data_IF_376511047161
#
_entry.id   IF_376511047161
#
_cell.length_a   1.000
_cell.length_b   1.000
_cell.length_c   1.000
_cell.angle_alpha   90.00
_cell.angle_beta   90.00
_cell.angle_gamma   90.00
#
_symmetry.space_group_name_H-M   'P 1'
#
loop_
_entity.id
_entity.type
_entity.pdbx_description
1 polymer ?
#
# COMPACT_ATOMS: atom_id res chain seq x y z
N UNK A 1 -27.34 2.89 1.01
CA UNK A 1 -27.25 3.71 0.19
C UNK A 1 -25.39 4.01 0.07
N UNK A 2 -25.52 3.61 -1.54
CA UNK A 2 -24.07 3.49 -1.80
C UNK A 2 -24.16 5.36 -2.19
N UNK A 3 -22.85 5.84 -1.15
CA UNK A 3 -22.75 7.21 -1.65
C UNK A 3 -21.93 7.62 -2.67
N UNK A 4 -22.24 8.36 -3.75
CA UNK A 4 -21.46 8.40 -4.84
C UNK A 4 -20.18 9.27 -4.92
N UNK A 5 -19.42 9.08 -5.76
CA UNK A 5 -17.76 9.86 -5.55
C UNK A 5 -18.05 11.28 -5.57
N UNK A 6 -19.14 11.29 -6.72
CA UNK A 6 -19.32 13.15 -6.57
C UNK A 6 -20.05 13.93 -5.76
N UNK A 7 -20.70 12.86 -4.80
CA UNK A 7 -21.39 13.65 -3.10
C UNK A 7 -20.18 14.14 -2.68
N UNK A 8 -18.85 13.35 -2.63
CA UNK A 8 -17.56 13.35 -1.62
C UNK A 8 -16.76 14.65 -2.88
N UNK A 9 -16.69 14.77 -3.81
CA UNK A 9 -15.87 15.57 -4.89
C UNK A 9 -16.40 16.92 -4.90
N UNK A 10 -17.93 17.20 -5.28
CA UNK A 10 -18.22 18.44 -5.36
C UNK A 10 -17.99 19.74 -4.35
N UNK A 11 -18.35 18.54 -3.07
CA UNK A 11 -17.79 19.80 -2.03
C UNK A 11 -16.52 20.34 -2.00
N UNK A 12 -15.89 19.20 -1.46
CA UNK A 12 -14.11 19.75 -1.87
C UNK A 12 -14.02 20.47 -3.00
N UNK A 13 -14.25 20.43 -4.12
CA UNK A 13 -13.99 21.51 -5.30
C UNK A 13 -15.14 23.19 -5.06
N UNK A 14 -15.56 22.92 -4.42
CA UNK A 14 -16.38 24.22 -4.52
C UNK A 14 -16.03 24.89 -3.57
N UNK A 15 -15.10 24.13 -2.05
CA UNK A 15 -14.40 24.84 -1.17
C UNK A 15 -13.15 25.65 -1.65
N UNK A 16 -12.58 24.65 -2.32
CA UNK A 16 -11.19 24.93 -2.46
C UNK A 16 -11.24 26.20 -3.56
N UNK A 17 -12.07 26.17 -5.09
CA UNK A 17 -12.50 27.55 -5.38
C UNK A 17 -12.95 28.85 -4.94
N UNK A 18 -13.64 28.54 -3.92
CA UNK A 18 -13.88 29.64 -2.92
C UNK A 18 -12.37 30.46 -2.32
N UNK A 19 -11.92 29.26 -1.68
CA UNK A 19 -10.27 29.70 -1.52
C UNK A 19 -9.27 30.35 -2.39
N UNK A 20 -9.86 30.50 -3.82
CA UNK A 20 -8.74 30.51 -4.51
C UNK A 20 -7.37 30.10 -5.34
N UNK A 21 -7.70 28.38 -4.36
CA UNK A 21 -6.80 27.23 -4.73
C UNK A 21 -7.04 26.70 -6.15
N UNK A 22 -5.89 27.10 -7.04
CA UNK A 22 -6.01 26.76 -8.49
C UNK A 22 -5.14 25.22 -8.34
N UNK A 23 -4.93 25.11 -7.52
CA UNK A 23 -3.88 23.39 -7.38
C UNK A 23 -3.74 22.77 -6.06
N UNK A 24 -3.58 21.19 -6.06
CA UNK A 24 -3.66 20.43 -4.77
C UNK A 24 -2.18 19.44 -5.21
N UNK A 25 -1.57 19.76 -3.54
CA UNK A 25 -0.58 18.59 -3.88
C UNK A 25 -1.16 17.81 -2.57
N UNK A 26 -1.03 16.08 -3.14
CA UNK A 26 -1.88 14.95 -2.72
C UNK A 26 -0.82 14.40 -2.15
N UNK A 27 -0.66 14.25 -0.84
CA UNK A 27 0.59 13.02 -0.38
C UNK A 27 -0.72 11.76 -0.06
N UNK A 28 0.04 11.04 -0.65
CA UNK A 28 -0.86 9.64 -0.58
C UNK A 28 0.19 8.38 0.05
N UNK A 29 0.96 9.07 0.38
CA UNK A 29 2.39 8.13 1.17
C UNK A 29 1.79 7.26 1.81
N UNK A 30 1.44 7.55 3.16
CA UNK A 30 0.77 6.89 4.39
C UNK A 30 -0.58 6.08 3.61
N UNK A 31 -1.33 6.56 2.63
CA UNK A 31 -2.60 5.74 2.32
C UNK A 31 -2.06 4.29 1.62
N UNK A 32 -1.20 4.76 0.63
CA UNK A 32 -0.14 3.45 -0.02
C UNK A 32 0.63 2.75 1.22
N UNK A 33 1.45 3.19 2.14
CA UNK A 33 1.85 1.95 3.11
C UNK A 33 1.19 1.55 3.50
N UNK A 34 -0.23 1.54 3.69
CA UNK A 34 -1.02 0.45 4.53
C UNK A 34 -0.49 -1.10 3.41
N UNK A 35 -0.53 -0.82 2.13
CA UNK A 35 -0.41 -2.09 1.52
C UNK A 35 0.85 -2.71 1.55
N UNK A 36 2.04 -2.13 1.89
CA UNK A 36 2.94 -2.77 2.61
C UNK A 36 2.78 -3.87 3.47
N UNK A 37 2.13 -3.36 5.06
CA UNK A 37 1.80 -4.27 5.59
C UNK A 37 0.99 -5.41 5.30
N UNK A 38 0.00 -4.86 5.12
CA UNK A 38 -0.40 -6.20 3.64
C UNK A 38 0.22 -7.40 3.45
N UNK A 39 1.08 -6.71 2.50
CA UNK A 39 2.30 -7.57 1.65
C UNK A 39 2.70 -8.49 2.74
N UNK A 40 3.58 -7.68 3.89
CA UNK A 40 4.24 -8.49 4.73
C UNK A 40 3.68 -9.29 5.62
N UNK A 41 2.35 -9.30 6.05
CA UNK A 41 1.37 -10.36 6.36
C UNK A 41 0.78 -11.59 5.59
N UNK A 42 1.40 -11.31 4.13
CA UNK A 42 1.12 -12.13 3.37
C UNK A 42 1.84 -12.91 3.25
N UNK A 43 2.81 -12.48 3.20
CA UNK A 43 4.53 -13.22 2.96
C UNK A 43 4.61 -13.90 4.22
N UNK A 44 4.88 -13.55 4.78
CA UNK A 44 4.93 -14.37 6.25
C UNK A 44 4.09 -15.40 6.67
N UNK A 45 2.88 -15.14 6.00
CA UNK A 45 1.42 -16.42 6.38
C UNK A 45 2.30 -17.59 5.55
N UNK A 46 2.16 -16.87 4.38
CA UNK A 46 2.19 -17.84 3.06
C UNK A 46 3.45 -18.54 2.72
N UNK A 47 4.76 -17.75 3.04
CA UNK A 47 6.24 -18.23 2.91
C UNK A 47 6.85 -18.36 3.98
N UNK A 48 6.36 -18.29 5.69
CA UNK A 48 7.11 -18.42 6.32
C UNK A 48 7.80 -17.04 6.50
N UNK A 49 8.76 -17.18 7.72
CA UNK A 49 9.20 -16.02 8.79
C UNK A 49 10.89 -16.33 9.56
N UNK A 50 11.85 -16.64 9.45
CA UNK A 50 12.67 -17.68 9.83
C UNK A 50 13.38 -16.77 11.09
N UNK A 51 13.24 -15.36 10.77
CA UNK A 51 13.48 -14.31 11.96
C UNK A 51 12.29 -14.02 12.99
N UNK A 52 11.46 -14.61 12.93
CA UNK A 52 10.23 -14.91 13.46
C UNK A 52 9.65 -13.22 14.03
N UNK A 53 9.87 -12.43 13.14
CA UNK A 53 8.99 -11.18 12.80
C UNK A 53 8.11 -10.48 13.16
N UNK A 54 7.32 -9.25 13.48
CA UNK A 54 5.71 -9.16 12.96
C UNK A 54 5.72 -8.33 11.66
N UNK A 55 4.72 -8.40 11.08
CA UNK A 55 4.63 -7.51 9.69
C UNK A 55 5.30 -6.04 10.02
N UNK A 56 4.88 -5.30 11.29
CA UNK A 56 5.49 -4.48 11.14
C UNK A 56 7.06 -4.45 11.57
N UNK A 57 7.92 -5.18 12.26
CA UNK A 57 9.52 -4.99 12.14
C UNK A 57 9.56 -5.78 11.02
N UNK A 58 9.42 -6.69 10.26
CA UNK A 58 9.51 -6.76 8.76
C UNK A 58 9.64 -5.05 7.74
N UNK A 59 8.76 -4.36 8.10
CA UNK A 59 8.38 -2.89 7.51
C UNK A 59 9.69 -1.97 8.10
N UNK A 60 9.58 -1.89 9.47
CA UNK A 60 10.76 -1.11 10.10
C UNK A 60 11.92 -1.94 9.70
N UNK A 61 12.50 -2.97 9.35
CA UNK A 61 13.72 -3.84 9.09
C UNK A 61 14.28 -3.51 7.66
N UNK A 62 12.97 -4.01 6.70
CA UNK A 62 13.37 -4.24 5.29
C UNK A 62 12.65 -2.91 3.98
N UNK A 63 12.27 -2.11 4.82
CA UNK A 63 11.20 -1.01 4.26
C UNK A 63 10.11 -1.62 3.22
N UNK A 64 9.97 -2.83 2.45
CA UNK A 64 9.37 -3.30 1.52
C UNK A 64 9.76 -4.95 1.26
N UNK A 65 8.90 -5.44 1.12
CA UNK A 65 8.89 -7.15 1.18
C UNK A 65 9.60 -7.76 -0.09
N UNK A 66 9.97 -6.87 -0.92
CA UNK A 66 10.92 -7.32 -1.71
C UNK A 66 12.39 -7.42 -1.43
N UNK A 67 12.53 -6.69 -0.64
CA UNK A 67 14.04 -6.41 0.20
C UNK A 67 14.56 -7.88 1.03
N UNK A 68 13.49 -8.68 1.59
CA UNK A 68 13.56 -9.50 2.47
C UNK A 68 14.14 -10.79 1.78
N UNK A 69 15.39 -10.96 1.99
CA UNK A 69 16.22 -12.06 1.30
C UNK A 69 15.74 -13.31 1.63
N UNK A 70 15.09 -13.81 2.03
CA UNK A 70 14.50 -15.60 2.60
C UNK A 70 13.27 -15.57 1.42
N UNK A 71 12.27 -14.33 0.85
CA UNK A 71 11.57 -14.69 -0.13
C UNK A 71 11.79 -14.52 -1.45
N UNK A 72 13.17 -13.24 -1.45
CA UNK A 72 13.87 -12.85 -2.94
C UNK A 72 14.05 -14.39 -3.90
N UNK A 73 14.35 -15.81 -3.41
CA UNK A 73 14.32 -16.94 -3.69
C UNK A 73 13.48 -17.86 -4.09
N UNK A 74 11.81 -17.44 -3.61
CA UNK A 74 11.05 -17.71 -4.09
C UNK A 74 9.89 -17.24 -5.35
N UNK A 75 10.26 -18.52 -6.33
CA UNK A 75 9.56 -17.66 -7.30
C UNK A 75 7.83 -17.68 -7.16
N UNK A 76 7.36 -18.27 -6.26
CA UNK A 76 6.11 -18.21 -5.64
C UNK A 76 5.63 -17.07 -5.27
N UNK A 77 6.37 -16.30 -4.33
CA UNK A 77 6.37 -14.78 -3.81
C UNK A 77 6.79 -14.07 -4.40
N UNK A 78 7.65 -14.07 -5.75
CA UNK A 78 7.69 -13.15 -7.00
C UNK A 78 6.42 -12.95 -7.26
N UNK A 79 6.19 -14.00 -8.09
CA UNK A 79 4.91 -14.30 -9.41
C UNK A 79 3.57 -13.55 -8.76
N UNK A 80 4.02 -13.55 -7.14
CA UNK A 80 2.10 -13.34 -6.26
C UNK A 80 2.43 -12.28 -6.04
N UNK A 81 3.63 -10.89 -6.14
CA UNK A 81 3.70 -9.64 -6.29
C UNK A 81 3.41 -9.27 -7.43
N UNK A 82 4.39 -9.73 -8.66
CA UNK A 82 4.19 -9.54 -9.88
C UNK A 82 2.44 -9.08 -10.72
N UNK A 83 1.80 -10.39 -10.20
CA UNK A 83 0.10 -10.28 -10.37
C UNK A 83 -0.29 -9.66 -9.84
N UNK A 84 -0.24 -8.63 -8.58
CA UNK A 84 -1.39 -8.05 -7.75
C UNK A 84 -0.74 -6.73 -7.98
N UNK A 85 0.20 -6.47 -8.22
CA UNK A 85 0.99 -5.11 -8.51
C UNK A 85 0.91 -4.56 -10.04
N UNK A 86 0.75 -5.53 -10.92
CA UNK A 86 0.20 -4.90 -12.17
C UNK A 86 -0.83 -4.61 -12.58
N UNK A 87 -2.34 -4.70 -11.95
CA UNK A 87 -3.68 -5.07 -11.84
C UNK A 87 -4.08 -3.38 -11.23
N UNK A 88 -3.61 -2.03 -11.04
CA UNK A 88 -3.41 -1.00 -10.57
C UNK A 88 -3.53 -0.25 -11.62
#
# INVERSE_FOLDING_TARGET
MVTTIEEYYNPLKQRLESLGIEGICLDIDDTLSATNLFWANHHIHNFGNPEQLTAEEVLKKYRYVSNVPYWGNNEVAEKWIFQNCESV
#
